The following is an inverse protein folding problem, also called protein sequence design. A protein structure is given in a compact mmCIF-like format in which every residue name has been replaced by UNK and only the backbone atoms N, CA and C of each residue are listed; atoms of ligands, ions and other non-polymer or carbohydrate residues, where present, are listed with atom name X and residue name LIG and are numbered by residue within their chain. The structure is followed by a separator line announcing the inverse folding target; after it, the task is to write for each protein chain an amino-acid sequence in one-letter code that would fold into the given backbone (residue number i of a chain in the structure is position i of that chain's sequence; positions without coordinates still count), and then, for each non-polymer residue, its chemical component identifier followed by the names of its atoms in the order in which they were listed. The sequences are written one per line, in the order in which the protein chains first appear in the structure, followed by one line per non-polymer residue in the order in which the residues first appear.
data_IF_956663740088
#
_entry.id   IF_956663740088
#
_cell.length_a   1.000
_cell.length_b   1.000
_cell.length_c   1.000
_cell.angle_alpha   90.00
_cell.angle_beta   90.00
_cell.angle_gamma   90.00
#
_symmetry.space_group_name_H-M   'P 1'
#
loop_
_entity.id
_entity.type
_entity.pdbx_description
1 polymer ?
#
# COMPACT_ATOMS: atom_id res chain seq x y z
N UNK A 1 0.34 72.45 -28.89
CA UNK A 1 1.04 71.66 -28.13
C UNK A 1 0.29 70.61 -27.83
N UNK A 2 0.95 69.54 -29.35
CA UNK A 2 1.95 68.78 -28.82
C UNK A 2 1.10 67.57 -28.08
N UNK A 3 0.82 66.50 -28.73
CA UNK A 3 1.08 64.74 -28.92
C UNK A 3 1.52 64.30 -27.32
N UNK A 4 1.18 63.29 -26.52
CA UNK A 4 2.03 61.71 -25.91
C UNK A 4 0.68 61.14 -25.71
N UNK A 5 1.18 60.03 -26.41
CA UNK A 5 0.54 58.84 -27.17
C UNK A 5 0.44 57.81 -25.68
N UNK A 6 -0.75 57.49 -24.81
CA UNK A 6 -0.71 56.55 -23.93
C UNK A 6 -0.48 55.58 -24.90
N UNK A 7 1.28 54.69 -23.98
CA UNK A 7 1.66 52.90 -24.11
C UNK A 7 0.58 52.19 -24.06
N UNK A 8 0.11 51.13 -24.51
CA UNK A 8 -0.70 50.19 -24.30
C UNK A 8 0.59 49.43 -23.75
N UNK A 9 0.85 48.83 -22.60
CA UNK A 9 1.57 48.07 -21.39
C UNK A 9 1.46 46.70 -21.70
N UNK A 10 0.96 45.98 -22.44
CA UNK A 10 0.53 44.44 -22.62
C UNK A 10 1.56 43.68 -21.96
N UNK A 11 1.48 43.50 -20.26
CA UNK A 11 2.27 42.67 -19.42
C UNK A 11 1.97 41.42 -20.08
N UNK A 12 2.46 40.77 -21.19
CA UNK A 12 2.24 39.25 -21.70
C UNK A 12 3.58 38.58 -21.32
N UNK A 13 4.29 38.11 -19.99
CA UNK A 13 5.16 37.73 -20.41
C UNK A 13 5.52 36.64 -18.70
N UNK A 14 5.37 35.01 -18.98
CA UNK A 14 5.78 33.98 -18.16
C UNK A 14 5.63 33.89 -16.44
N UNK A 15 4.16 33.45 -16.72
CA UNK A 15 3.73 32.61 -15.67
C UNK A 15 4.49 31.35 -16.02
N UNK A 16 5.24 30.95 -15.91
CA UNK A 16 6.13 29.56 -16.05
C UNK A 16 5.35 28.71 -15.70
N UNK A 17 4.62 27.42 -16.24
CA UNK A 17 4.46 26.04 -16.35
C UNK A 17 4.59 26.11 -14.25
N UNK A 18 3.77 25.85 -13.45
CA UNK A 18 3.80 25.30 -12.60
C UNK A 18 3.46 23.87 -13.29
N UNK A 19 4.88 23.23 -13.93
CA UNK A 19 5.41 21.85 -14.32
C UNK A 19 5.03 21.01 -12.95
N UNK A 20 3.96 21.32 -12.17
CA UNK A 20 3.74 19.71 -11.45
C UNK A 20 4.40 19.28 -11.46
N UNK A 21 5.32 19.08 -10.37
CA UNK A 21 7.07 18.09 -10.06
C UNK A 21 5.92 16.57 -9.82
N UNK A 22 5.51 15.90 -10.44
CA UNK A 22 5.28 14.56 -10.50
C UNK A 22 6.14 13.69 -10.80
N UNK A 23 7.14 13.91 -10.98
CA UNK A 23 8.19 13.54 -10.98
C UNK A 23 9.33 12.90 -9.97
N UNK A 24 8.82 12.66 -8.98
CA UNK A 24 9.94 12.19 -7.75
C UNK A 24 10.56 10.94 -8.47
N UNK A 25 10.19 10.09 -8.74
CA UNK A 25 10.39 8.89 -9.76
C UNK A 25 11.30 9.21 -10.70
N UNK A 26 12.66 8.34 -11.76
CA UNK A 26 12.90 8.52 -12.61
C UNK A 26 12.32 7.87 -13.27
N UNK A 27 12.18 8.24 -15.09
CA UNK A 27 11.20 7.70 -15.71
C UNK A 27 12.43 6.55 -15.85
N UNK A 28 11.48 5.27 -16.11
CA UNK A 28 12.53 4.09 -16.12
C UNK A 28 11.39 2.77 -17.05
N UNK A 29 11.73 2.43 -18.38
CA UNK A 29 10.44 1.23 -19.45
C UNK A 29 10.15 0.19 -18.00
N UNK A 30 8.96 0.03 -18.03
CA UNK A 30 8.31 -1.10 -17.47
C UNK A 30 8.65 -2.40 -18.58
N UNK A 31 9.50 -3.28 -18.47
CA UNK A 31 9.75 -4.35 -19.64
C UNK A 31 8.41 -5.35 -19.83
N UNK A 32 7.94 -5.66 -20.68
CA UNK A 32 6.88 -6.68 -21.18
C UNK A 32 5.39 -6.22 -21.29
N UNK A 33 5.09 -4.87 -20.81
CA UNK A 33 3.78 -4.52 -20.99
C UNK A 33 3.19 -4.78 -22.50
N UNK A 34 2.04 -5.16 -21.83
CA UNK A 34 0.83 -5.55 -23.09
C UNK A 34 0.50 -4.48 -23.62
N UNK A 35 0.35 -4.18 -24.96
CA UNK A 35 -0.37 -3.37 -25.65
C UNK A 35 -1.37 -3.57 -26.41
N UNK A 36 -2.49 -2.98 -26.24
CA UNK A 36 -3.70 -2.84 -27.58
C UNK A 36 -3.09 -2.71 -28.63
N UNK A 37 -4.05 -2.38 -29.86
CA UNK A 37 -3.84 -2.51 -31.22
C UNK A 37 -3.60 -1.35 -31.40
N UNK A 38 -3.71 -0.48 -30.85
CA UNK A 38 -3.41 1.21 -31.04
C UNK A 38 -1.92 1.68 -30.21
N UNK A 39 -0.83 0.76 -29.93
CA UNK A 39 0.16 0.83 -29.07
C UNK A 39 0.16 0.97 -28.00
N UNK A 40 -1.36 1.71 -26.95
CA UNK A 40 -1.06 2.09 -25.79
C UNK A 40 -1.26 0.74 -24.74
N UNK A 41 -0.65 1.07 -23.37
CA UNK A 41 -0.17 -0.27 -22.47
C UNK A 41 -2.09 -0.54 -22.38
N UNK A 42 -1.92 -2.33 -22.33
CA UNK A 42 -3.12 -2.98 -22.01
C UNK A 42 -3.03 -3.64 -21.05
N UNK A 43 -3.38 -2.66 -19.78
CA UNK A 43 -3.33 -2.94 -18.64
C UNK A 43 -4.29 -4.44 -17.98
N UNK A 44 -5.41 -4.57 -18.57
CA UNK A 44 -6.57 -5.40 -19.04
C UNK A 44 -5.73 -6.88 -19.46
N UNK A 45 -4.94 -6.72 -20.55
CA UNK A 45 -3.96 -8.14 -20.70
C UNK A 45 -3.87 -9.03 -19.54
N UNK A 46 -3.05 -10.06 -19.87
CA UNK A 46 -3.10 -11.18 -19.37
C UNK A 46 -1.73 -10.99 -18.41
N UNK A 47 -1.98 -11.60 -16.89
CA UNK A 47 -0.75 -11.56 -16.04
C UNK A 47 0.52 -12.10 -16.68
N UNK A 48 1.68 -11.32 -16.46
CA UNK A 48 3.20 -12.00 -16.66
C UNK A 48 3.35 -13.24 -15.94
N UNK A 49 3.99 -14.10 -16.38
CA UNK A 49 4.27 -15.37 -15.54
C UNK A 49 5.65 -15.68 -15.21
N UNK A 50 6.27 -15.97 -14.36
CA UNK A 50 7.53 -17.17 -14.67
C UNK A 50 7.71 -17.71 -15.21
N UNK A 51 9.34 -18.18 -14.92
CA UNK A 51 9.93 -19.49 -16.03
C UNK A 51 8.90 -20.66 -15.23
N UNK A 52 8.67 -20.56 -14.55
CA UNK A 52 8.21 -21.92 -13.25
C UNK A 52 6.38 -21.15 -13.97
N UNK A 53 6.12 -20.67 -14.66
CA UNK A 53 4.66 -20.78 -14.99
C UNK A 53 3.90 -20.08 -13.64
N UNK A 54 4.01 -19.98 -12.79
CA UNK A 54 3.46 -18.66 -11.56
C UNK A 54 2.82 -17.81 -12.36
N UNK A 55 2.34 -16.71 -11.69
CA UNK A 55 1.83 -15.25 -12.00
C UNK A 55 3.51 -14.75 -11.10
N UNK A 56 3.54 -13.91 -12.35
CA UNK A 56 4.92 -13.01 -11.87
C UNK A 56 4.24 -11.66 -11.35
N UNK A 57 4.44 -11.51 -9.94
CA UNK A 57 4.05 -10.40 -8.80
C UNK A 57 4.99 -9.21 -9.41
N UNK A 58 6.27 -9.41 -9.43
CA UNK A 58 7.28 -7.90 -9.73
C UNK A 58 6.25 -6.93 -10.36
N UNK A 59 7.16 -5.92 -9.81
CA UNK A 59 6.36 -4.71 -10.41
C UNK A 59 6.37 -3.83 -9.36
N UNK A 60 6.14 -2.24 -9.48
CA UNK A 60 5.67 -1.31 -8.48
C UNK A 60 4.60 -1.24 -8.47
N UNK A 61 3.54 -1.01 -7.57
CA UNK A 61 2.47 -0.99 -7.05
C UNK A 61 1.79 0.04 -6.04
N UNK A 62 0.68 0.24 -6.52
CA UNK A 62 0.37 1.64 -6.07
C UNK A 62 -0.99 1.34 -5.27
N UNK A 63 -1.36 2.06 -4.02
CA UNK A 63 -2.93 1.94 -4.02
C UNK A 63 -3.39 2.79 -4.51
N UNK A 64 -4.83 2.53 -5.18
CA UNK A 64 -5.30 3.79 -6.18
C UNK A 64 -6.03 4.66 -5.65
N UNK A 65 -6.37 4.46 -4.12
CA UNK A 65 -6.92 5.29 -3.14
C UNK A 65 -7.02 6.84 -3.71
N UNK A 66 -5.02 6.57 -3.55
CA UNK A 66 -4.58 8.20 -3.20
C UNK A 66 -4.19 9.13 -4.79
N UNK A 67 -4.36 8.24 -5.66
CA UNK A 67 -3.61 8.57 -6.89
C UNK A 67 -5.16 9.49 -7.46
N UNK A 68 -6.39 9.37 -7.30
CA UNK A 68 -7.79 9.95 -7.30
C UNK A 68 -7.95 11.31 -6.45
N UNK A 69 -7.01 11.45 -5.32
CA UNK A 69 -7.67 12.67 -4.47
C UNK A 69 -6.85 13.75 -4.95
N UNK A 70 -5.34 13.45 -5.61
CA UNK A 70 -4.72 14.64 -5.91
C UNK A 70 -5.62 15.60 -7.77
N UNK A 71 -6.19 14.57 -8.65
CA UNK A 71 -6.80 15.12 -9.81
C UNK A 71 -8.54 15.95 -9.63
N UNK A 72 -9.16 15.78 -8.22
CA UNK A 72 -10.53 16.07 -7.95
C UNK A 72 -11.61 14.69 -8.74
N UNK A 73 -11.02 13.51 -9.07
CA UNK A 73 -11.50 12.35 -9.47
C UNK A 73 -11.92 11.71 -8.26
N UNK A 74 -13.07 12.26 -7.37
CA UNK A 74 -13.62 11.17 -5.89
C UNK A 74 -14.28 10.21 -7.57
N UNK A 75 -13.91 9.43 -8.16
CA UNK A 75 -14.01 8.82 -9.05
C UNK A 75 -14.09 6.76 -8.52
N UNK A 76 -15.10 6.43 -8.51
CA UNK A 76 -15.35 4.87 -8.47
C UNK A 76 -15.36 4.38 -9.99
N UNK A 77 -14.14 5.03 -10.29
CA UNK A 77 -13.84 4.91 -12.27
C UNK A 77 -13.09 3.22 -11.84
N UNK A 78 -13.73 2.21 -12.18
CA UNK A 78 -13.39 1.05 -12.41
C UNK A 78 -13.26 0.98 -13.99
N UNK A 79 -12.62 0.39 -14.77
CA UNK A 79 -12.53 -0.54 -16.02
C UNK A 79 -13.77 -1.09 -15.72
N UNK A 80 -14.53 -0.95 -17.26
CA UNK A 80 -15.73 -1.75 -17.08
C UNK A 80 -15.51 -3.23 -17.14
N UNK A 81 -16.12 -4.01 -16.36
CA UNK A 81 -16.14 -5.50 -16.04
C UNK A 81 -15.49 -5.70 -14.67
N UNK A 82 -14.84 -4.85 -13.77
CA UNK A 82 -13.81 -5.39 -12.50
C UNK A 82 -15.34 -5.20 -11.82
N UNK A 83 -15.48 -6.31 -10.80
CA UNK A 83 -15.99 -6.35 -10.07
C UNK A 83 -16.69 -5.22 -9.03
N UNK A 84 -17.50 -4.34 -8.94
CA UNK A 84 -17.70 -3.67 -7.74
C UNK A 84 -17.52 -4.34 -6.18
N UNK A 85 -16.50 -4.71 -6.03
CA UNK A 85 -16.35 -5.76 -4.62
C UNK A 85 -15.80 -4.99 -3.42
N UNK A 86 -15.18 -4.11 -3.76
CA UNK A 86 -14.13 -3.80 -2.68
C UNK A 86 -13.97 -2.15 -2.57
N UNK A 87 -13.79 -1.28 -1.44
CA UNK A 87 -13.33 -0.47 -0.69
C UNK A 87 -12.07 0.34 -1.90
N UNK A 88 -12.56 1.13 -2.98
CA UNK A 88 -11.54 1.71 -3.81
C UNK A 88 -11.90 3.34 -3.09
N UNK A 89 -10.79 3.32 -1.96
CA UNK A 89 -10.46 4.79 -1.70
C UNK A 89 -9.63 5.14 -0.40
N UNK A 90 -9.29 5.93 0.21
CA UNK A 90 -8.30 5.92 1.27
C UNK A 90 -8.80 5.65 2.29
N UNK A 91 -10.28 5.15 2.59
CA UNK A 91 -10.49 4.82 3.49
C UNK A 91 -9.98 3.82 4.29
N UNK A 92 -9.30 2.67 3.49
CA UNK A 92 -8.96 1.50 4.16
C UNK A 92 -7.54 2.32 5.29
N UNK A 93 -6.64 3.22 4.41
CA UNK A 93 -5.57 3.86 5.04
C UNK A 93 -6.04 3.99 6.45
N UNK A 94 -7.17 4.95 6.40
CA UNK A 94 -7.33 5.76 7.59
C UNK A 94 -8.09 4.65 8.95
N UNK A 95 -8.94 3.71 8.38
CA UNK A 95 -9.60 2.49 8.87
C UNK A 95 -9.88 1.72 8.08
N UNK A 96 -9.53 0.61 8.40
CA UNK A 96 -9.60 -0.70 7.88
C UNK A 96 -10.71 -1.31 7.81
N UNK A 97 -11.56 -1.40 9.00
CA UNK A 97 -12.50 -1.90 9.57
C UNK A 97 -13.65 -1.26 8.26
N UNK A 98 -13.50 -0.08 7.71
CA UNK A 98 -14.16 0.27 6.79
C UNK A 98 -14.84 -0.77 5.32
N UNK A 99 -13.83 -1.53 5.00
CA UNK A 99 -13.49 -2.78 4.26
C UNK A 99 -13.87 -4.02 5.17
N UNK A 100 -14.69 -4.02 6.11
CA UNK A 100 -15.21 -5.26 6.65
C UNK A 100 -16.56 -5.26 7.00
N UNK A 101 -17.52 -5.71 6.51
CA UNK A 101 -18.84 -5.72 6.80
C UNK A 101 -19.22 -5.66 8.10
N UNK A 102 -19.70 -4.64 8.81
CA UNK A 102 -20.17 -4.76 9.96
C UNK A 102 -19.24 -4.34 11.01
N UNK A 103 -17.78 -3.78 10.27
CA UNK A 103 -17.16 -3.03 10.90
C UNK A 103 -16.29 -4.48 11.52
N UNK A 104 -15.10 -3.91 12.32
CA UNK A 104 -13.95 -4.66 12.54
C UNK A 104 -14.69 -5.73 13.99
N UNK A 105 -14.46 -6.72 14.33
CA UNK A 105 -15.27 -7.21 15.35
C UNK A 105 -14.14 -7.74 16.68
N UNK A 106 -13.78 -6.11 17.72
CA UNK A 106 -13.18 -5.98 18.19
C UNK A 106 -13.22 -6.59 19.78
N UNK A 107 -12.41 -7.28 20.72
CA UNK A 107 -12.83 -7.30 21.98
C UNK A 107 -12.80 -5.88 22.90
N UNK A 108 -13.34 -5.90 23.56
CA UNK A 108 -13.53 -4.60 24.20
C UNK A 108 -12.29 -3.89 24.97
N UNK A 109 -11.22 -4.56 25.03
CA UNK A 109 -10.06 -3.84 25.67
C UNK A 109 -9.56 -3.26 24.19
N UNK A 110 -9.64 -3.78 22.89
CA UNK A 110 -9.39 -3.26 21.85
C UNK A 110 -9.95 -2.23 21.29
N UNK A 111 -10.64 -2.33 21.46
CA UNK A 111 -12.04 -1.08 21.30
C UNK A 111 -11.77 0.04 21.91
N UNK A 112 -11.78 -0.34 23.52
CA UNK A 112 -10.85 1.36 24.48
C UNK A 112 -9.65 1.49 23.80
N UNK A 113 -8.83 0.72 23.94
CA UNK A 113 -7.17 1.18 22.81
C UNK A 113 -7.47 2.26 21.45
N UNK A 114 -8.22 1.64 20.37
CA UNK A 114 -8.73 2.21 19.44
C UNK A 114 -8.91 3.64 19.87
N UNK A 115 -9.76 3.39 20.67
CA UNK A 115 -10.78 4.85 21.15
C UNK A 115 -9.54 5.78 21.67
N UNK A 116 -9.16 5.01 22.75
CA UNK A 116 -7.95 6.28 23.25
C UNK A 116 -6.61 6.57 22.33
N UNK A 117 -6.51 5.93 21.51
CA UNK A 117 -5.66 6.41 20.44
C UNK A 117 -5.99 7.19 19.58
N UNK A 118 -7.09 6.95 18.92
CA UNK A 118 -7.93 8.35 18.13
C UNK A 118 -8.30 9.35 19.34
N UNK A 119 -8.55 9.28 20.39
CA UNK A 119 -9.02 10.95 21.40
C UNK A 119 -7.62 11.51 21.52
N UNK A 120 -6.74 10.86 21.25
CA UNK A 120 -5.09 11.22 21.58
C UNK A 120 -4.38 11.33 20.01
N UNK A 121 -4.83 11.88 19.07
CA UNK A 121 -4.80 12.13 17.45
C UNK A 121 -3.66 11.14 17.16
N UNK A 122 -4.00 10.11 17.39
CA UNK A 122 -3.21 9.02 16.82
C UNK A 122 -1.67 9.70 16.85
N UNK A 123 -1.38 10.33 17.65
CA UNK A 123 0.12 10.98 17.95
C UNK A 123 1.24 9.83 17.91
N UNK A 124 0.88 8.64 18.53
CA UNK A 124 1.95 7.56 18.85
C UNK A 124 2.12 6.01 17.48
N UNK A 125 1.44 6.84 16.74
CA UNK A 125 1.27 6.03 15.39
C UNK A 125 2.92 5.93 14.45
N UNK A 126 3.16 5.11 14.56
CA UNK A 126 4.65 4.47 13.94
C UNK A 126 4.68 5.25 12.84
N UNK A 127 3.50 5.63 11.37
CA UNK A 127 3.85 6.81 10.57
C UNK A 127 4.58 7.55 10.87
N UNK A 128 4.01 8.43 12.02
CA UNK A 128 4.38 9.63 12.42
C UNK A 128 5.76 9.66 12.69
N UNK A 129 6.52 8.95 13.39
CA UNK A 129 7.63 8.76 13.92
C UNK A 129 8.74 8.32 12.92
N UNK A 130 8.20 7.65 11.66
CA UNK A 130 9.30 7.80 11.07
C UNK A 130 9.62 5.51 11.62
N UNK A 131 9.10 5.06 12.30
CA UNK A 131 9.40 3.91 12.45
C UNK A 131 8.52 2.74 11.46
N UNK A 132 9.39 1.65 11.70
CA UNK A 132 8.63 0.52 11.04
C UNK A 132 7.24 0.27 11.10
N UNK A 133 6.73 0.54 9.93
CA UNK A 133 4.61 -0.01 9.96
C UNK A 133 4.31 -1.31 9.88
N UNK A 134 3.04 -1.64 10.55
CA UNK A 134 2.64 -2.63 10.32
C UNK A 134 2.60 -3.01 8.95
N UNK A 135 2.21 -4.56 8.50
CA UNK A 135 2.36 -5.24 7.15
C UNK A 135 0.97 -4.66 6.47
N UNK A 136 0.09 -4.34 7.79
CA UNK A 136 -1.41 -4.09 7.17
C UNK A 136 -1.40 -2.72 6.47
N UNK A 137 -0.82 -1.62 7.47
CA UNK A 137 -0.92 -0.22 7.40
C UNK A 137 -0.03 -0.45 5.90
N UNK A 138 0.96 -0.30 5.81
CA UNK A 138 1.90 -0.63 4.44
C UNK A 138 0.94 -0.94 3.05
N UNK A 139 0.11 -2.42 3.45
CA UNK A 139 -0.80 -2.53 2.26
C UNK A 139 -1.30 -1.81 1.72
N UNK A 140 -1.94 -0.77 2.56
CA UNK A 140 -3.01 0.23 2.75
C UNK A 140 -2.42 1.94 2.43
N UNK A 141 -1.04 2.37 2.51
CA UNK A 141 -0.42 3.52 2.42
C UNK A 141 -0.49 3.91 1.06
N UNK A 142 -0.26 5.30 0.83
CA UNK A 142 -0.29 6.23 -0.58
C UNK A 142 1.04 5.73 -1.16
N UNK A 143 1.86 5.94 -0.14
CA UNK A 143 3.23 5.45 -0.89
C UNK A 143 3.35 3.86 -1.58
N UNK A 144 3.86 3.79 -2.69
CA UNK A 144 4.09 2.52 -3.67
C UNK A 144 5.34 1.73 -2.74
N UNK A 145 5.14 0.43 -3.55
CA UNK A 145 6.28 -0.58 -3.17
C UNK A 145 6.75 -1.19 -4.36
N UNK A 146 7.69 -1.80 -4.27
CA UNK A 146 8.28 -2.52 -5.34
C UNK A 146 8.24 -4.31 -5.12
N UNK A 147 8.03 -4.72 -6.07
CA UNK A 147 7.76 -6.40 -5.45
C UNK A 147 8.96 -6.96 -6.45
N UNK A 148 9.72 -7.89 -5.78
CA UNK A 148 11.07 -8.49 -6.72
C UNK A 148 10.71 -9.89 -6.11
N UNK A 149 9.96 -10.46 -7.20
CA UNK A 149 10.02 -12.02 -7.12
C UNK A 149 11.23 -13.05 -7.71
N UNK A 150 11.67 -13.93 -6.81
CA UNK A 150 12.74 -15.01 -7.38
C UNK A 150 12.13 -16.37 -6.62
N UNK A 151 12.47 -17.37 -7.19
CA UNK A 151 11.73 -19.16 -6.73
C UNK A 151 11.60 -18.68 -5.09
N UNK A 152 12.50 -18.44 -5.03
CA UNK A 152 12.61 -19.03 -3.13
C UNK A 152 12.34 -18.20 -1.82
N UNK A 153 12.45 -16.65 -2.71
CA UNK A 153 11.95 -15.46 -1.95
C UNK A 153 11.33 -14.58 -2.63
N UNK A 154 10.14 -13.53 -2.04
CA UNK A 154 9.60 -12.37 -2.80
C UNK A 154 9.86 -11.60 -1.80
N UNK A 155 10.62 -10.55 -2.46
CA UNK A 155 10.98 -9.38 -1.39
C UNK A 155 9.93 -8.46 -1.98
N UNK A 156 9.48 -7.30 -0.53
CA UNK A 156 8.91 -6.41 -0.86
C UNK A 156 9.55 -4.99 -0.58
N UNK A 157 9.98 -3.88 -1.03
CA UNK A 157 10.30 -2.80 -0.52
C UNK A 157 9.85 -1.92 -0.72
N UNK A 158 9.47 -1.61 0.66
CA UNK A 158 8.34 -0.04 1.09
C UNK A 158 8.86 1.34 0.84
N UNK A 159 8.75 2.20 0.35
CA UNK A 159 8.78 3.51 -0.05
C UNK A 159 8.68 4.12 1.46
N UNK A 160 7.45 4.06 1.64
CA UNK A 160 7.08 4.39 3.52
C UNK A 160 7.84 3.63 4.48
N UNK A 161 8.72 4.30 5.16
CA UNK A 161 9.56 4.29 6.05
C UNK A 161 10.50 3.32 5.89
N UNK A 162 10.97 3.08 4.87
CA UNK A 162 12.34 2.51 4.03
C UNK A 162 12.36 0.78 4.45
N UNK A 163 11.10 0.58 4.77
CA UNK A 163 11.37 -0.91 5.04
C UNK A 163 11.63 -2.42 4.14
N UNK A 164 11.60 -3.41 3.92
CA UNK A 164 12.04 -4.25 3.57
C UNK A 164 11.03 -5.98 3.95
N UNK A 165 10.48 -6.09 3.35
CA UNK A 165 9.89 -7.52 3.81
C UNK A 165 9.71 -8.40 2.99
N UNK A 166 10.19 -10.23 4.00
CA UNK A 166 10.56 -11.34 2.78
C UNK A 166 9.65 -12.20 3.23
N UNK A 167 8.93 -12.61 1.94
CA UNK A 167 7.84 -13.05 1.79
C UNK A 167 8.29 -14.73 1.21
N UNK A 168 9.33 -16.03 2.18
CA UNK A 168 9.85 -17.09 2.04
C UNK A 168 8.76 -17.94 1.39
N UNK A 169 9.08 -18.44 -0.02
CA UNK A 169 8.38 -19.53 -0.44
C UNK A 169 9.31 -20.54 -1.11
N UNK A 170 10.49 -21.13 -0.09
CA UNK A 170 11.03 -22.06 -0.41
C UNK A 170 10.55 -23.61 0.79
N UNK A 171 9.31 -23.24 1.34
CA UNK A 171 8.83 -24.35 1.55
C UNK A 171 8.67 -24.79 3.46
N UNK A 172 9.78 -23.00 3.80
CA UNK A 172 10.44 -23.67 5.19
C UNK A 172 8.88 -22.90 6.07
N UNK A 173 9.17 -23.75 7.34
CA UNK A 173 7.88 -23.63 7.78
C UNK A 173 8.19 -22.24 9.41
N UNK A 174 7.05 -21.48 9.64
CA UNK A 174 7.51 -20.72 10.38
C UNK A 174 7.87 -21.01 11.64
N UNK A 175 9.37 -20.27 12.30
CA UNK A 175 9.57 -20.23 12.91
C UNK A 175 8.52 -20.58 14.31
N UNK A 176 8.95 -21.25 15.42
CA UNK A 176 8.30 -21.79 16.97
C UNK A 176 8.82 -21.35 17.65
N UNK A 177 8.72 -20.34 18.46
CA UNK A 177 9.22 -19.69 19.83
C UNK A 177 10.25 -18.56 19.66
N UNK A 178 10.31 -18.38 18.06
CA UNK A 178 10.96 -17.26 18.30
C UNK A 178 11.33 -16.26 19.73
N UNK A 179 12.37 -15.84 19.93
CA UNK A 179 12.06 -14.78 21.34
C UNK A 179 12.29 -13.60 20.44
N UNK A 180 12.68 -13.03 19.40
CA UNK A 180 12.76 -11.86 18.92
C UNK A 180 11.29 -11.61 17.87
N UNK A 181 10.73 -10.41 18.68
CA UNK A 181 9.57 -10.38 17.70
C UNK A 181 9.65 -9.10 16.77
N UNK A 182 9.20 -9.66 15.28
CA UNK A 182 8.96 -8.92 14.16
C UNK A 182 8.25 -7.84 13.83
N UNK A 183 9.18 -6.56 13.08
CA UNK A 183 7.65 -5.31 13.13
C UNK A 183 6.78 -5.93 11.86
N UNK A 184 7.12 -6.52 10.64
CA UNK A 184 6.38 -7.29 9.62
C UNK A 184 5.96 -8.45 9.67
N UNK A 185 6.23 -9.30 10.80
CA UNK A 185 6.35 -10.63 10.91
C UNK A 185 7.12 -11.16 10.33
N UNK A 186 7.69 -13.11 10.58
CA UNK A 186 7.88 -13.53 9.75
C UNK A 186 6.97 -14.32 8.71
N UNK A 187 7.26 -14.54 7.48
CA UNK A 187 6.28 -14.58 6.58
C UNK A 187 6.65 -15.56 5.69
N UNK A 188 5.92 -16.42 5.12
CA UNK A 188 6.40 -18.09 4.81
C UNK A 188 5.21 -18.62 3.63
N UNK A 189 5.28 -18.77 2.67
CA UNK A 189 4.42 -18.46 1.54
C UNK A 189 4.35 -19.76 0.81
N UNK A 190 3.24 -19.80 0.12
CA UNK A 190 3.15 -21.35 -0.79
C UNK A 190 2.19 -21.09 -1.82
N UNK A 191 2.16 -21.85 -3.13
CA UNK A 191 1.42 -21.49 -4.15
C UNK A 191 0.12 -22.35 -4.13
N UNK A 192 -0.94 -21.70 -4.21
CA UNK A 192 -2.78 -22.42 -4.61
C UNK A 192 -2.49 -22.17 -6.19
N UNK A 193 -2.77 -22.88 -6.84
CA UNK A 193 -2.65 -22.59 -8.56
C UNK A 193 -1.92 -20.90 -8.67
N UNK A 194 -2.60 -20.30 -8.99
CA UNK A 194 -2.23 -19.00 -9.13
C UNK A 194 -2.31 -17.96 -8.28
N UNK A 195 -2.85 -18.26 -7.14
CA UNK A 195 -2.78 -17.65 -5.70
C UNK A 195 -1.44 -17.78 -4.91
N UNK A 196 -0.52 -16.92 -4.60
CA UNK A 196 0.45 -16.78 -3.39
C UNK A 196 -0.48 -16.93 -2.04
N UNK A 197 -0.15 -17.60 -1.27
CA UNK A 197 -0.75 -17.83 -0.03
C UNK A 197 0.10 -17.95 1.14
N UNK A 198 0.56 -16.14 2.07
CA UNK A 198 1.49 -16.13 2.77
C UNK A 198 1.01 -16.64 4.22
N UNK A 199 1.49 -16.79 4.70
CA UNK A 199 1.27 -16.97 6.23
C UNK A 199 2.15 -15.79 7.03
N UNK A 200 2.08 -15.60 8.02
CA UNK A 200 2.65 -14.84 9.05
C UNK A 200 2.72 -14.18 10.56
N UNK A 201 3.29 -14.58 11.10
CA UNK A 201 3.55 -14.90 12.36
C UNK A 201 4.49 -13.98 13.54
N UNK A 202 4.84 -14.15 14.73
CA UNK A 202 5.91 -13.37 15.26
C UNK A 202 5.82 -12.22 15.65
N UNK A 203 4.36 -10.92 15.44
CA UNK A 203 4.42 -10.11 15.48
C UNK A 203 5.08 -9.38 16.70
N UNK A 204 5.62 -8.08 16.57
CA UNK A 204 5.91 -7.31 17.82
C UNK A 204 4.51 -7.29 18.61
N UNK A 205 3.97 -7.19 19.84
CA UNK A 205 2.84 -6.63 20.58
C UNK A 205 2.63 -4.77 19.80
N UNK A 206 1.22 -4.30 20.54
CA UNK A 206 1.18 -3.10 19.80
C UNK A 206 1.50 -2.65 18.45
N UNK A 207 1.32 -2.86 17.45
CA UNK A 207 1.06 -3.06 16.24
C UNK A 207 -0.37 -2.38 15.90
N UNK A 208 0.04 -1.93 14.87
CA UNK A 208 -0.98 -0.48 13.98
C UNK A 208 -1.31 -1.14 12.69
N UNK A 209 -2.73 -1.32 12.66
CA UNK A 209 -3.49 -1.97 11.53
C UNK A 209 -3.45 -1.07 9.98
N UNK A 210 -4.05 0.36 10.52
CA UNK A 210 -4.45 1.63 9.61
C UNK A 210 -4.04 2.83 11.17
N UNK A 211 -4.12 4.27 10.56
CA UNK A 211 -4.36 5.17 10.80
C UNK A 211 -4.95 5.34 12.17
N UNK A 212 -5.72 4.53 12.24
CA UNK A 212 -6.66 5.05 13.12
C UNK A 212 -6.54 4.32 14.34
N UNK A 213 -5.42 3.54 14.38
CA UNK A 213 -4.91 3.18 15.84
C UNK A 213 -5.74 1.48 15.77
N UNK A 214 -6.15 0.79 14.83
CA UNK A 214 -7.28 -0.27 15.11
C UNK A 214 -5.67 -1.49 15.57
N UNK A 215 -5.94 -2.08 16.75
CA UNK A 215 -4.54 -2.85 17.45
C UNK A 215 -4.07 -4.25 16.78
N UNK A 216 -2.95 -4.48 16.56
CA UNK A 216 -2.41 -5.79 15.88
C UNK A 216 -1.60 -6.59 17.23
N UNK A 217 -1.43 -7.26 17.93
CA UNK A 217 -0.96 -7.84 18.77
C UNK A 217 0.10 -9.09 18.60
N UNK A 218 1.19 -9.64 19.59
CA UNK A 218 1.76 -10.83 19.36
C UNK A 218 1.32 -11.94 19.36
N UNK A 219 -0.34 -12.44 19.45
CA UNK A 219 -0.99 -13.14 19.20
C UNK A 219 -1.58 -13.65 18.14
N UNK A 220 -1.32 -12.49 16.62
CA UNK A 220 -1.74 -12.48 15.51
C UNK A 220 -1.14 -13.05 14.65
N UNK A 221 -1.87 -14.05 13.88
CA UNK A 221 -1.88 -14.74 12.42
C UNK A 221 -2.23 -14.27 11.53
N UNK A 222 -1.29 -13.33 10.49
CA UNK A 222 -2.33 -12.69 9.20
C UNK A 222 -1.79 -14.01 8.19
N UNK A 223 -2.97 -13.97 7.34
CA UNK A 223 -2.74 -14.97 5.96
C UNK A 223 -3.28 -14.15 4.89
N UNK A 224 -2.15 -13.68 4.31
CA UNK A 224 -2.47 -12.97 2.77
C UNK A 224 -2.64 -13.53 1.91
N UNK A 225 -3.56 -13.62 0.72
CA UNK A 225 -3.78 -14.02 -0.58
C UNK A 225 -3.05 -13.26 -1.44
N UNK A 226 -2.42 -13.23 -2.12
CA UNK A 226 -2.03 -12.57 -3.50
C UNK A 226 -2.25 -13.38 -4.76
N UNK A 227 -3.25 -12.15 -5.52
CA UNK A 227 -3.56 -12.58 -7.06
C UNK A 227 -3.08 -11.27 -8.08
N UNK A 228 -3.00 -11.70 -9.02
CA UNK A 228 -2.76 -11.10 -10.05
C UNK A 228 -3.59 -11.05 -11.16
N UNK A 229 -4.90 -10.94 -11.28
CA UNK A 229 -5.57 -11.47 -11.95
C UNK A 229 -5.21 -10.72 -13.81
N UNK A 230 -4.53 -9.78 -13.86
CA UNK A 230 -4.16 -9.10 -15.00
C UNK A 230 -3.25 -8.06 -14.91
N UNK A 231 -2.57 -7.98 -15.79
CA UNK A 231 -1.34 -7.01 -15.93
C UNK A 231 -1.38 -6.04 -15.21
N UNK A 232 -2.28 -5.01 -14.58
CA UNK A 232 -2.36 -3.94 -14.26
C UNK A 232 -3.35 -4.27 -12.68
N UNK A 233 -3.35 -5.05 -12.44
CA UNK A 233 -4.10 -5.05 -10.89
C UNK A 233 -3.47 -6.27 -10.12
N UNK A 234 -2.85 -6.06 -8.65
CA UNK A 234 -3.05 -6.86 -7.61
C UNK A 234 -3.72 -6.74 -6.76
N UNK A 235 -4.32 -7.93 -6.33
CA UNK A 235 -5.57 -8.11 -5.09
C UNK A 235 -5.22 -9.00 -4.12
N UNK A 236 -5.12 -8.02 -2.88
CA UNK A 236 -4.52 -9.00 -1.66
C UNK A 236 -5.40 -8.82 -0.52
N UNK A 237 -6.19 -10.14 -0.52
CA UNK A 237 -6.95 -10.77 0.33
C UNK A 237 -6.16 -10.88 1.83
N UNK A 238 -6.70 -10.21 2.92
CA UNK A 238 -5.57 -10.52 4.19
C UNK A 238 -7.13 -10.90 5.16
N UNK A 239 -6.59 -11.86 5.69
CA UNK A 239 -7.16 -12.45 6.91
C UNK A 239 -6.79 -12.11 8.17
N UNK A 240 -6.92 -11.45 9.04
CA UNK A 240 -6.33 -11.56 10.83
C UNK A 240 -7.29 -12.19 11.43
N UNK A 241 -6.35 -13.37 12.21
CA UNK A 241 -6.66 -14.47 12.99
C UNK A 241 -5.83 -13.80 14.61
N UNK A 242 -6.69 -12.43 15.29
CA UNK A 242 -5.84 -12.39 16.62
C UNK A 242 -7.20 -12.10 17.81
N UNK A 243 -6.77 -13.26 18.58
CA UNK A 243 -7.96 -13.31 19.09
C UNK A 243 -7.29 -12.50 20.75
N UNK A 244 -6.71 -11.80 20.94
CA UNK A 244 -6.17 -10.95 21.97
C UNK A 244 -7.27 -9.68 21.49
N UNK A 245 -6.43 -9.08 20.37
CA UNK A 245 -7.60 -8.03 19.81
C UNK A 245 -9.11 -8.02 19.50
N UNK A 246 -9.39 -9.07 18.38
CA UNK A 246 -10.73 -9.15 17.97
C UNK A 246 -11.71 -11.05 18.13
N UNK A 247 -12.78 -10.72 18.30
CA UNK A 247 -13.37 -11.90 18.98
C UNK A 247 -13.48 -13.16 17.71
N UNK A 248 -13.23 -12.79 16.69
CA UNK A 248 -13.29 -13.49 15.31
C UNK A 248 -12.41 -13.06 14.19
N UNK A 249 -11.73 -13.80 13.43
CA UNK A 249 -11.22 -13.82 12.33
C UNK A 249 -12.16 -12.81 11.73
N UNK A 250 -11.51 -12.02 10.91
CA UNK A 250 -12.33 -11.03 9.88
C UNK A 250 -11.19 -11.02 8.90
N UNK A 251 -11.87 -10.72 7.47
CA UNK A 251 -11.04 -10.79 6.25
C UNK A 251 -11.07 -9.33 5.54
N UNK A 252 -9.95 -8.88 4.65
CA UNK A 252 -10.69 -7.55 4.01
C UNK A 252 -9.85 -7.47 2.64
N UNK A 253 -10.11 -7.36 1.46
CA UNK A 253 -9.38 -7.40 0.59
C UNK A 253 -9.09 -5.82 0.20
N UNK A 254 -7.72 -5.52 -0.98
CA UNK A 254 -6.98 -4.67 -1.15
C UNK A 254 -6.63 -4.45 -2.35
N UNK A 255 -6.72 -3.78 -2.61
CA UNK A 255 -6.62 -3.80 -4.25
C UNK A 255 -5.15 -2.49 -4.41
N UNK A 256 -4.73 -3.14 -5.65
CA UNK A 256 -3.23 -2.54 -5.77
C UNK A 256 -3.17 -2.38 -7.38
N UNK A 257 -2.41 -1.29 -7.71
CA UNK A 257 -2.69 -0.90 -9.89
C UNK A 257 -0.91 -0.58 -9.44
N UNK A 258 -0.92 -1.02 -10.93
CA UNK A 258 0.98 -1.08 -11.07
C UNK A 258 0.91 0.55 -11.53
N UNK A 259 2.58 0.81 -11.19
CA UNK A 259 2.89 2.06 -11.94
C UNK A 259 3.88 1.63 -12.67
N UNK A 260 3.56 2.24 -14.19
CA UNK A 260 4.44 2.14 -15.45
C UNK A 260 5.54 3.03 -15.51
N UNK A 261 6.58 2.60 -16.23
CA UNK A 261 7.49 3.50 -16.59
C UNK A 261 8.11 4.35 -15.89
N UNK A 262 8.38 4.07 -14.39
CA UNK A 262 9.17 4.08 -13.21
C UNK A 262 9.98 3.27 -12.27
N UNK A 263 10.93 3.65 -11.49
CA UNK A 263 11.74 3.42 -10.51
C UNK A 263 11.37 3.61 -9.15
N UNK A 264 11.30 2.94 -8.34
CA UNK A 264 11.17 2.91 -6.54
C UNK A 264 12.43 3.90 -6.31
N UNK A 265 12.09 4.92 -5.45
CA UNK A 265 13.53 5.90 -4.82
C UNK A 265 12.60 5.62 -3.49
N UNK A 266 14.38 6.15 -2.55
CA UNK A 266 14.14 5.83 -1.29
C UNK A 266 13.49 7.42 -0.56
N UNK A 267 12.66 6.94 0.42
CA UNK A 267 11.62 8.06 1.04
C UNK A 267 12.35 8.06 2.61
N UNK A 268 12.98 9.17 2.86
CA UNK A 268 13.58 9.38 4.13
C UNK A 268 12.95 10.39 5.16
N UNK A 269 12.12 9.79 5.67
CA UNK A 269 10.76 10.57 6.52
C UNK A 269 11.59 11.27 7.41
N UNK A 270 13.05 11.27 7.68
CA UNK A 270 13.37 12.03 8.88
C UNK A 270 14.19 13.16 7.57
N UNK A 271 13.99 13.19 6.92
CA UNK A 271 14.99 14.18 6.00
C UNK A 271 13.75 15.42 5.95
N UNK A 272 14.57 16.60 6.48
CA UNK A 272 13.81 17.67 7.33
C UNK A 272 12.50 17.75 8.01
N UNK A 273 12.47 16.53 8.47
CA UNK A 273 11.16 16.71 9.60
C UNK A 273 11.13 17.31 10.62
N UNK A 274 9.70 18.28 10.21
CA UNK A 274 9.57 19.46 11.60
C UNK A 274 8.50 19.20 12.30
N UNK A 275 7.30 17.99 11.91
CA UNK A 275 5.80 18.06 12.11
C UNK A 275 6.23 17.16 13.89
N UNK A 276 7.03 16.81 13.93
CA UNK A 276 7.18 15.69 15.62
C UNK A 276 6.79 16.95 16.54
N UNK A 277 7.59 18.18 16.54
CA UNK A 277 7.38 19.45 17.56
C UNK A 277 6.26 19.59 17.56
N UNK A 278 4.90 19.06 17.16
CA UNK A 278 3.62 19.36 16.93
C UNK A 278 2.96 18.10 17.40
N UNK A 279 3.63 17.07 17.90
CA UNK A 279 2.58 16.06 18.57
C UNK A 279 2.24 16.28 19.94
N UNK A 280 0.90 16.69 20.06
CA UNK A 280 0.50 17.21 21.51
C UNK A 280 -0.11 16.00 22.10
#
# INVERSE_FOLDING_TARGET
MLRRRTAATVCVFAMTLASLAYAQWPAHPTPNVPRTRDGKPDLLGPAPRTREGRPDLSGIWENPGWRNLGNGVSGTGGAPGTPAVLPRGPGLFFDIGSGVPGGLPFQPAAAALKKRRMDDNMKDNPDAHCLPLGNMQLHTHPQPRKIIQTPDVIVILYEANGGIRQLFTDGRPLPDNDPQPWWFGYSTGRWEGDTLVVRSSGFRDGGWLDVHGSPLTDAAVVTERFTRPNFGNLVIEVTVDDPKAYTRPWTVAINHQIMLDTELIEFVCLENEQSTKHFR
#
